data_IF_095127731769
#
_entry.id   IF_095127731769
#
_cell.length_a   1.000
_cell.length_b   1.000
_cell.length_c   1.000
_cell.angle_alpha   90.00
_cell.angle_beta   90.00
_cell.angle_gamma   90.00
#
_symmetry.space_group_name_H-M   'P 1'
#
loop_
_entity.id
_entity.type
_entity.pdbx_description
1 polymer ?
#
# COMPACT_ATOMS: atom_id res chain seq x y z
N UNK A 1 5.43 16.49 0.52
CA UNK A 1 4.99 14.75 0.51
C UNK A 1 5.41 13.65 1.48
N UNK A 2 6.42 12.88 0.77
CA UNK A 2 7.16 12.03 0.90
C UNK A 2 8.16 11.94 1.66
N UNK A 3 9.11 13.40 1.86
CA UNK A 3 9.93 13.37 3.02
C UNK A 3 8.90 13.59 4.41
N UNK A 4 7.80 13.91 4.35
CA UNK A 4 7.06 14.40 5.71
C UNK A 4 6.75 12.78 6.16
N UNK A 5 6.17 12.02 5.38
CA UNK A 5 6.02 10.87 5.69
C UNK A 5 7.51 9.75 5.64
N UNK A 6 7.98 9.98 5.29
CA UNK A 6 9.67 9.57 5.77
C UNK A 6 9.99 9.21 6.84
N UNK A 7 9.65 10.90 7.86
CA UNK A 7 10.07 10.93 8.77
C UNK A 7 9.08 10.11 9.82
N UNK A 8 7.99 10.05 9.40
CA UNK A 8 6.75 9.37 10.53
C UNK A 8 6.82 8.02 10.34
N UNK A 9 7.53 7.32 9.16
CA UNK A 9 7.58 6.10 9.21
C UNK A 9 7.85 5.18 10.71
N UNK A 10 7.07 4.20 10.90
CA UNK A 10 7.56 3.52 11.95
C UNK A 10 6.95 1.95 11.78
N UNK A 11 7.99 1.56 11.39
CA UNK A 11 8.55 0.30 11.14
C UNK A 11 7.68 -1.01 11.99
N UNK A 12 7.74 -0.73 13.46
CA UNK A 12 6.69 -1.37 14.01
C UNK A 12 5.37 -1.28 13.47
N UNK A 13 4.73 -0.54 13.48
CA UNK A 13 3.41 0.57 13.16
C UNK A 13 2.64 -0.59 12.18
N UNK A 14 3.90 -0.55 11.09
CA UNK A 14 3.71 -1.39 9.71
C UNK A 14 3.53 -2.80 9.74
N UNK A 15 4.86 -3.62 10.62
CA UNK A 15 4.63 -4.42 10.52
C UNK A 15 3.02 -5.21 11.24
N UNK A 16 2.61 -4.13 12.71
CA UNK A 16 1.59 -4.86 13.11
C UNK A 16 1.02 -4.49 12.15
N UNK A 17 0.48 -3.69 11.33
CA UNK A 17 -0.69 -3.56 10.23
C UNK A 17 -0.88 -4.34 9.23
N UNK A 18 0.47 -4.92 8.89
CA UNK A 18 0.54 -6.16 7.86
C UNK A 18 -0.35 -7.16 8.51
N UNK A 19 0.14 -7.58 10.11
CA UNK A 19 -0.37 -8.91 10.54
C UNK A 19 -1.66 -8.48 10.64
N UNK A 20 -2.43 -7.69 10.95
CA UNK A 20 -3.54 -7.84 11.55
C UNK A 20 -4.29 -7.55 9.79
N UNK A 21 -4.09 -7.20 8.79
CA UNK A 21 -4.49 -7.23 7.59
C UNK A 21 -4.74 -8.84 7.14
N UNK A 22 -3.68 -9.63 7.66
CA UNK A 22 -3.24 -10.90 7.06
C UNK A 22 -4.67 -12.01 6.30
N UNK A 23 -5.23 -11.72 7.75
CA UNK A 23 -6.33 -12.64 7.92
C UNK A 23 -7.47 -12.20 6.10
N UNK A 24 -7.63 -11.00 6.91
CA UNK A 24 -8.56 -10.69 5.66
C UNK A 24 -7.55 -10.27 4.08
N UNK A 25 -6.10 -10.51 3.61
CA UNK A 25 -6.10 -11.14 2.78
C UNK A 25 -6.46 -12.51 2.51
N UNK A 26 -6.30 -13.43 2.86
CA UNK A 26 -6.49 -14.16 2.88
C UNK A 26 -7.88 -14.91 2.63
N UNK A 27 -9.33 -13.99 2.87
CA UNK A 27 -10.43 -14.22 2.52
C UNK A 27 -10.62 -13.65 1.12
N UNK A 28 -9.68 -12.87 0.85
CA UNK A 28 -9.65 -12.35 -0.53
C UNK A 28 -9.70 -13.05 -1.53
N UNK A 29 -10.85 -13.23 -2.64
CA UNK A 29 -10.99 -14.16 -3.53
C UNK A 29 -8.94 -14.56 -4.59
N UNK A 30 -9.33 -15.58 -4.94
CA UNK A 30 -7.91 -15.81 -4.77
C UNK A 30 -7.77 -15.61 -6.70
N UNK A 31 -8.66 -15.51 -7.43
CA UNK A 31 -8.78 -15.27 -8.60
C UNK A 31 -7.75 -13.59 -8.81
N UNK A 32 -8.52 -12.63 -7.58
CA UNK A 32 -8.11 -11.28 -7.58
C UNK A 32 -6.57 -11.69 -6.75
N UNK A 33 -6.05 -11.97 -5.88
CA UNK A 33 -4.71 -12.39 -5.24
C UNK A 33 -3.76 -12.63 -6.64
N UNK A 34 -4.30 -13.41 -7.03
CA UNK A 34 -3.38 -14.12 -8.35
C UNK A 34 -3.10 -13.03 -9.10
N UNK A 35 -4.21 -12.54 -9.92
CA UNK A 35 -3.76 -10.99 -10.48
C UNK A 35 -3.29 -9.92 -10.27
N UNK A 36 -3.83 -9.22 -8.71
CA UNK A 36 -2.57 -8.72 -8.16
C UNK A 36 -1.07 -8.70 -7.87
N UNK A 37 -0.80 -10.35 -7.81
CA UNK A 37 0.45 -10.74 -7.28
C UNK A 37 1.27 -10.71 -8.86
N UNK A 38 0.72 -10.67 -9.69
CA UNK A 38 1.46 -10.50 -10.98
C UNK A 38 1.97 -8.63 -11.55
N UNK A 39 1.80 -8.54 -10.31
CA UNK A 39 1.62 -6.69 -10.50
C UNK A 39 3.30 -6.16 -9.69
N UNK A 40 3.93 -4.99 -9.96
CA UNK A 40 5.09 -5.15 -9.50
C UNK A 40 5.10 -4.49 -7.66
N UNK A 41 3.30 -4.55 -7.47
CA UNK A 41 3.42 -4.12 -5.90
C UNK A 41 3.68 -5.08 -4.98
N UNK A 42 4.58 -4.33 -4.25
CA UNK A 42 5.32 -5.49 -2.63
C UNK A 42 4.22 -5.97 -1.97
N UNK A 43 4.57 -6.94 -1.73
CA UNK A 43 3.55 -8.02 -1.12
C UNK A 43 3.06 -7.63 -0.03
N UNK A 44 3.85 -6.86 1.09
CA UNK A 44 3.05 -6.06 2.46
C UNK A 44 2.46 -5.14 1.63
N UNK A 45 2.11 -4.78 1.08
CA UNK A 45 1.48 -3.07 0.70
C UNK A 45 0.05 -4.04 -0.20
N UNK A 46 0.54 -5.49 -0.73
CA UNK A 46 -1.02 -6.01 -1.77
C UNK A 46 -2.03 -6.74 -0.02
N UNK A 47 -1.20 -7.15 0.60
CA UNK A 47 -1.85 -7.39 2.06
C UNK A 47 -2.73 -6.34 2.88
N UNK A 48 -2.36 -5.13 2.98
CA UNK A 48 -3.10 -3.97 3.66
C UNK A 48 -3.66 -3.54 2.51
N UNK A 49 -3.81 -3.24 1.18
CA UNK A 49 -4.88 -2.69 0.76
C UNK A 49 -5.73 -3.19 -0.15
N UNK A 50 -5.32 -4.71 -0.16
CA UNK A 50 -5.95 -5.66 -1.85
C UNK A 50 -7.43 -5.65 -0.84
N UNK A 51 -7.73 -6.23 0.46
CA UNK A 51 -8.92 -6.25 1.23
C UNK A 51 -10.07 -5.41 1.21
N UNK A 52 -9.34 -3.86 0.96
CA UNK A 52 -10.60 -2.89 1.07
C UNK A 52 -10.63 -2.27 -0.40
N UNK A 53 -9.77 -2.62 -1.23
CA UNK A 53 -9.87 -2.49 -2.42
C UNK A 53 -10.21 -3.32 -3.57
N UNK A 54 -9.92 -4.19 -3.35
CA UNK A 54 -10.10 -5.10 -4.28
C UNK A 54 -9.05 -5.16 -5.54
N UNK A 55 -9.34 -5.31 -6.98
CA UNK A 55 -9.37 -5.15 -7.85
C UNK A 55 -8.73 -3.60 -8.41
N UNK A 56 -9.42 -2.55 -7.79
CA UNK A 56 -9.20 -1.21 -7.89
C UNK A 56 -7.91 -1.14 -7.60
N UNK A 57 -7.13 -1.88 -6.58
CA UNK A 57 -5.88 -1.20 -6.02
C UNK A 57 -5.13 -1.36 -7.34
N UNK A 58 -5.07 -2.06 -8.57
CA UNK A 58 -4.35 -1.75 -9.72
C UNK A 58 -4.29 -0.62 -10.76
N UNK A 59 -5.69 -0.13 -10.18
CA UNK A 59 -5.76 1.75 -10.94
C UNK A 59 -5.33 2.78 -10.38
N UNK A 60 -5.84 2.15 -8.89
CA UNK A 60 -5.43 3.48 -7.52
C UNK A 60 -3.87 3.53 -7.78
N UNK A 61 -3.11 2.60 -7.95
CA UNK A 61 -1.20 2.53 -8.04
C UNK A 61 -0.75 4.00 -8.91
N UNK A 62 -1.61 3.67 -9.95
CA UNK A 62 -1.73 5.17 -10.96
C UNK A 62 -2.53 6.21 -11.02
N UNK A 63 -2.67 6.22 -10.14
CA UNK A 63 -4.23 7.35 -9.97
C UNK A 63 -3.40 8.18 -8.78
N UNK A 64 -3.25 9.72 -9.74
CA UNK A 64 -2.20 11.16 -8.37
C UNK A 64 -3.51 11.33 -7.40
N UNK A 65 -2.89 10.70 -6.13
CA UNK A 65 -3.17 11.36 -4.62
C UNK A 65 -3.06 12.34 -4.16
N UNK A 66 -4.04 12.99 -3.71
CA UNK A 66 -3.47 14.66 -2.92
C UNK A 66 -3.00 14.47 -2.11
N UNK A 67 -3.42 13.28 -0.90
CA UNK A 67 -2.80 12.84 -0.05
C UNK A 67 -1.32 12.92 -0.17
N UNK A 68 -0.57 12.18 -1.14
CA UNK A 68 0.61 12.00 -2.12
C UNK A 68 1.20 13.53 -2.36
N UNK A 69 0.71 14.54 -2.30
CA UNK A 69 1.10 15.35 -3.12
C UNK A 69 1.05 15.48 -4.58
N UNK A 70 -0.30 15.04 -4.91
CA UNK A 70 0.00 14.60 -5.95
C UNK A 70 0.33 14.04 -6.99
N UNK A 71 1.27 12.80 -6.52
CA UNK A 71 2.13 11.61 -6.85
C UNK A 71 0.89 10.68 -7.24
N UNK A 72 1.65 9.69 -7.93
CA UNK A 72 1.14 7.86 -8.10
C UNK A 72 1.86 7.20 -7.04
N UNK A 73 1.07 6.59 -6.48
CA UNK A 73 1.60 5.62 -5.45
C UNK A 73 2.94 4.72 -6.35
N UNK A 74 2.64 4.24 -7.21
CA UNK A 74 3.80 3.71 -8.52
C UNK A 74 5.04 4.49 -7.96
N UNK A 75 5.02 5.75 -8.65
CA UNK A 75 5.81 6.78 -8.04
C UNK A 75 6.95 6.28 -6.98
N UNK A 76 5.89 6.00 -5.72
CA UNK A 76 7.07 5.95 -4.32
C UNK A 76 7.57 4.61 -4.35
N UNK A 77 7.18 3.63 -5.07
CA UNK A 77 7.42 2.44 -5.10
C UNK A 77 9.09 2.15 -5.61
N UNK A 78 9.31 3.57 -6.67
CA UNK A 78 10.75 3.51 -7.20
C UNK A 78 11.95 3.75 -6.37
N UNK A 79 12.56 3.90 -5.09
CA UNK A 79 12.96 3.87 -4.24
C UNK A 79 12.20 3.29 -2.89
N UNK A 80 13.18 2.72 -2.33
CA UNK A 80 13.17 1.94 -0.66
C UNK A 80 12.39 3.33 0.19
N UNK A 81 13.34 4.19 0.00
CA UNK A 81 12.35 5.85 1.16
C UNK A 81 11.44 6.05 0.32
N UNK A 82 10.73 6.01 -0.89
CA UNK A 82 9.89 6.29 -0.98
C UNK A 82 8.57 5.26 -1.12
N UNK A 83 9.13 4.08 -0.89
CA UNK A 83 8.35 2.90 -0.31
C UNK A 83 7.88 2.56 1.25
N UNK A 84 9.19 3.42 1.93
CA UNK A 84 8.56 3.66 3.29
C UNK A 84 7.60 4.55 3.33
N UNK A 85 8.04 6.28 2.39
CA UNK A 85 7.07 7.31 2.76
C UNK A 85 5.54 6.74 2.65
N UNK A 86 5.37 5.86 1.39
CA UNK A 86 4.19 4.85 1.03
C UNK A 86 3.33 4.06 2.29
N UNK A 87 4.32 3.49 2.47
CA UNK A 87 3.83 2.46 3.72
C UNK A 87 3.23 3.56 4.78
N UNK A 88 4.22 4.64 5.20
CA UNK A 88 3.81 5.87 6.36
C UNK A 88 2.38 6.30 5.74
N UNK A 89 2.19 6.74 5.02
CA UNK A 89 0.87 6.83 4.25
C UNK A 89 -0.29 6.18 4.38
N UNK A 90 -0.22 5.17 4.17
CA UNK A 90 -0.92 4.01 4.03
C UNK A 90 -1.58 3.95 5.44
N UNK A 91 -0.82 3.92 6.55
CA UNK A 91 -1.24 4.02 7.79
C UNK A 91 -1.82 5.38 8.04
N UNK A 92 -1.65 5.67 7.36
CA UNK A 92 -2.68 7.34 7.54
C UNK A 92 -4.29 7.18 7.15
N UNK A 93 -4.49 6.03 6.33
CA UNK A 93 -5.80 6.04 5.04
C UNK A 93 -6.68 5.73 6.70
N UNK A 94 -8.05 6.23 6.06
CA UNK A 94 -9.00 5.55 7.22
C UNK A 94 -9.72 4.34 6.63
N UNK A 95 -9.80 3.54 7.49
CA UNK A 95 -10.30 2.36 7.10
C UNK A 95 -12.02 2.00 7.25
#
# INVERSE_FOLDING_TARGET
MRETYLKEFKPESWVNMVQIYQERYDQVDPAIRAKVAKSKIPKEIQIVLLPDMGEYLLTWMDKKVPALGHETPSDYLKSEEGTKALKAAILRMPR
#
